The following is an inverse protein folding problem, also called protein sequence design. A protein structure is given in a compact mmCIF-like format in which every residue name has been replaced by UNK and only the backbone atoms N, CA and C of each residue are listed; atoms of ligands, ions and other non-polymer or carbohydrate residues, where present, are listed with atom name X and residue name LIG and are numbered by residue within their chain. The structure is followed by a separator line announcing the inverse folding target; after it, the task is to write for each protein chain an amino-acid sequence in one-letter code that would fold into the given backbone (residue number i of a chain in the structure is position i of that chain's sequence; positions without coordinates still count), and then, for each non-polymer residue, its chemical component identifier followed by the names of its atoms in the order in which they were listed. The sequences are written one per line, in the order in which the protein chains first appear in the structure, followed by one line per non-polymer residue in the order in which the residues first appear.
data_IF_003595394905
#
_entry.id   IF_003595394905
#
_cell.length_a   1.000
_cell.length_b   1.000
_cell.length_c   1.000
_cell.angle_alpha   90.00
_cell.angle_beta   90.00
_cell.angle_gamma   90.00
#
_symmetry.space_group_name_H-M   'P 1'
#
loop_
_entity.id
_entity.type
_entity.pdbx_description
1 polymer ?
#
# COMPACT_ATOMS: atom_id res chain seq x y z
N UNK A 1 -19.33 6.21 -8.81
CA UNK A 1 -18.91 7.73 -8.29
C UNK A 1 -18.08 8.29 -10.27
N UNK A 2 -18.65 8.80 -11.16
CA UNK A 2 -17.92 9.17 -12.53
C UNK A 2 -17.46 10.67 -12.26
N UNK A 3 -16.22 10.64 -11.65
CA UNK A 3 -15.12 11.80 -11.83
C UNK A 3 -14.21 12.29 -12.74
N UNK A 4 -14.66 13.09 -13.51
CA UNK A 4 -13.76 13.64 -14.50
C UNK A 4 -12.75 13.94 -14.71
N UNK A 5 -11.67 13.90 -15.19
CA UNK A 5 -10.47 14.28 -15.44
C UNK A 5 -9.55 15.46 -14.57
N UNK A 6 -10.70 16.24 -14.48
CA UNK A 6 -10.53 17.82 -13.88
C UNK A 6 -10.39 17.66 -12.20
N UNK A 7 -11.68 16.82 -11.57
CA UNK A 7 -12.26 16.67 -10.64
C UNK A 7 -10.62 16.05 -10.02
N UNK A 8 -10.53 14.63 -11.21
CA UNK A 8 -8.89 13.52 -10.12
C UNK A 8 -7.84 14.63 -10.03
N UNK A 9 -7.78 15.64 -11.10
CA UNK A 9 -6.44 16.57 -10.83
C UNK A 9 -6.60 17.23 -9.72
N UNK A 10 -7.79 17.73 -9.20
CA UNK A 10 -8.04 18.60 -8.13
C UNK A 10 -7.48 18.25 -7.03
N UNK A 11 -8.08 16.61 -6.53
CA UNK A 11 -8.39 15.73 -5.85
C UNK A 11 -6.64 15.48 -5.49
N UNK A 12 -6.22 15.29 -6.31
CA UNK A 12 -4.69 14.78 -6.16
C UNK A 12 -3.62 16.04 -6.29
N UNK A 13 -4.00 17.06 -6.70
CA UNK A 13 -3.36 18.49 -6.15
C UNK A 13 -3.44 19.10 -4.70
N UNK A 14 -4.98 18.56 -4.59
CA UNK A 14 -4.76 19.39 -3.19
C UNK A 14 -5.27 20.89 -2.99
N UNK A 15 -5.53 21.88 -1.58
CA UNK A 15 -5.36 23.20 -2.00
C UNK A 15 -4.01 23.33 -1.94
N UNK A 16 -3.22 24.09 -2.81
CA UNK A 16 -2.04 24.83 -2.33
C UNK A 16 -1.49 25.90 -1.53
N UNK A 17 -2.59 26.20 -0.80
CA UNK A 17 -1.99 27.22 0.35
C UNK A 17 -2.14 26.04 1.84
N UNK A 18 -2.86 24.83 1.49
CA UNK A 18 -3.16 23.89 2.49
C UNK A 18 -2.83 22.67 2.02
N UNK A 19 -1.26 22.15 1.89
CA UNK A 19 -0.79 20.99 0.89
C UNK A 19 -0.92 20.15 2.16
N UNK A 20 -2.48 19.54 2.56
CA UNK A 20 -2.39 18.00 2.86
C UNK A 20 -1.71 16.25 2.39
N UNK A 21 -0.56 16.36 1.64
CA UNK A 21 -0.10 15.71 1.42
C UNK A 21 1.32 14.81 2.11
N UNK A 22 1.31 13.52 1.64
CA UNK A 22 2.09 13.32 2.63
C UNK A 22 2.93 12.05 1.85
N UNK A 23 3.90 11.71 2.03
CA UNK A 23 5.12 11.24 1.01
C UNK A 23 5.61 9.64 1.49
N UNK A 24 5.18 8.54 0.99
CA UNK A 24 5.82 7.10 1.40
C UNK A 24 6.78 7.17 0.37
N UNK A 25 8.48 7.30 -0.11
CA UNK A 25 9.38 7.08 -0.48
C UNK A 25 10.02 5.77 0.04
N UNK A 26 11.12 5.16 -0.90
CA UNK A 26 12.28 4.55 -0.10
C UNK A 26 11.55 2.87 -0.06
N UNK A 27 12.87 2.58 0.89
CA UNK A 27 12.12 1.37 1.05
C UNK A 27 11.39 1.79 2.69
N UNK A 28 10.36 0.44 2.68
CA UNK A 28 9.84 0.42 3.92
C UNK A 28 10.37 -0.62 4.99
N UNK A 29 10.65 0.54 5.81
CA UNK A 29 11.04 0.27 7.18
C UNK A 29 10.82 1.16 9.21
N UNK A 30 10.88 0.56 9.41
CA UNK A 30 10.36 1.23 11.05
C UNK A 30 10.85 2.90 10.50
N UNK A 31 11.87 3.41 10.01
CA UNK A 31 12.51 4.10 9.79
C UNK A 31 11.81 5.11 8.95
N UNK A 32 11.52 4.68 7.87
CA UNK A 32 10.84 5.27 6.98
C UNK A 32 9.56 5.72 6.90
N UNK A 33 8.65 4.57 7.64
CA UNK A 33 7.04 4.97 7.86
C UNK A 33 7.17 5.48 9.36
N UNK A 34 7.42 5.97 10.34
CA UNK A 34 7.42 6.66 11.26
C UNK A 34 7.21 7.85 11.03
N UNK A 35 8.02 8.62 10.14
CA UNK A 35 7.80 10.08 9.52
C UNK A 35 6.33 10.04 8.94
N UNK A 36 6.17 9.91 8.05
CA UNK A 36 4.67 9.20 7.31
C UNK A 36 3.69 9.14 8.08
N UNK A 37 3.79 8.28 9.45
CA UNK A 37 2.41 7.86 10.39
C UNK A 37 2.36 9.27 10.70
N UNK A 38 3.44 10.34 11.58
CA UNK A 38 3.86 11.29 12.57
C UNK A 38 2.85 12.44 11.29
N UNK A 39 3.03 12.50 10.58
CA UNK A 39 2.63 13.53 9.41
C UNK A 39 0.77 12.97 9.26
N UNK A 40 0.43 11.62 8.72
CA UNK A 40 -0.83 11.56 8.99
C UNK A 40 -1.82 11.98 10.54
N UNK A 41 -1.02 11.64 11.32
CA UNK A 41 -1.78 11.91 12.75
C UNK A 41 -1.63 13.28 12.83
N UNK A 42 -0.86 14.26 12.78
CA UNK A 42 -0.19 15.91 12.62
C UNK A 42 -1.60 16.21 11.61
N UNK A 43 -1.78 15.97 10.42
CA UNK A 43 -2.78 16.79 9.82
C UNK A 43 -3.97 16.26 10.05
N UNK A 44 -4.41 14.93 10.74
CA UNK A 44 -6.02 14.33 11.12
C UNK A 44 -6.10 14.90 12.61
N UNK A 45 -5.36 15.39 12.69
CA UNK A 45 -5.77 16.09 14.45
C UNK A 45 -5.91 18.06 14.31
N UNK A 46 -5.30 18.05 13.08
CA UNK A 46 -5.89 19.60 12.44
C UNK A 46 -6.99 19.50 11.78
N UNK A 47 -7.51 18.86 10.98
CA UNK A 47 -8.84 18.99 10.51
C UNK A 47 -9.08 17.26 10.04
N UNK A 48 -10.16 17.47 9.64
CA UNK A 48 -11.17 16.17 9.27
C UNK A 48 -10.88 16.66 7.52
N UNK A 49 -10.38 17.20 6.85
CA UNK A 49 -10.37 17.34 5.59
C UNK A 49 -9.31 15.89 4.78
N UNK A 50 -9.59 15.67 3.91
CA UNK A 50 -8.34 14.82 2.93
C UNK A 50 -6.94 14.77 3.41
N UNK A 51 -6.65 13.39 3.73
CA UNK A 51 -4.91 13.57 3.62
C UNK A 51 -4.83 13.08 2.30
N UNK A 52 -3.95 12.85 1.38
CA UNK A 52 -3.19 12.16 0.21
C UNK A 52 -2.03 11.71 0.41
N UNK A 53 -1.60 10.47 0.65
CA UNK A 53 -0.20 9.58 1.05
C UNK A 53 0.07 8.92 -0.71
N UNK A 54 1.25 9.69 -1.33
CA UNK A 54 1.72 9.78 -2.72
C UNK A 54 2.74 8.46 -2.25
N UNK A 55 2.49 7.63 -2.89
CA UNK A 55 3.70 6.47 -2.77
C UNK A 55 4.41 5.93 -3.70
N UNK A 56 5.65 6.14 -3.94
CA UNK A 56 6.98 5.72 -4.87
C UNK A 56 7.55 4.58 -4.07
N UNK A 57 7.64 3.31 -3.83
CA UNK A 57 8.20 2.70 -2.96
C UNK A 57 8.42 1.32 -3.50
N UNK A 58 9.48 1.11 -3.17
CA UNK A 58 9.60 -0.99 -3.95
C UNK A 58 9.14 -2.24 -3.15
N UNK A 59 8.32 -1.43 -1.66
CA UNK A 59 8.10 -2.26 -0.60
C UNK A 59 9.45 -2.07 0.41
N UNK A 60 9.20 -3.53 1.29
CA UNK A 60 10.25 -3.76 2.20
C UNK A 60 9.59 -3.99 3.52
N UNK A 61 9.73 -4.03 4.67
CA UNK A 61 9.40 -4.70 6.00
C UNK A 61 7.62 -4.87 5.79
N UNK A 62 7.27 -6.27 6.47
CA UNK A 62 5.39 -6.63 6.40
C UNK A 62 5.07 -5.50 7.63
N UNK A 63 5.69 -6.00 8.72
CA UNK A 63 4.95 -5.35 9.92
C UNK A 63 5.14 -3.56 9.75
N UNK A 64 6.17 -3.16 9.39
CA UNK A 64 6.13 -1.52 9.13
C UNK A 64 4.87 -1.17 8.56
N UNK A 65 4.80 -1.57 7.48
CA UNK A 65 3.97 -1.55 6.48
C UNK A 65 2.44 -1.89 6.78
N UNK A 66 1.98 -2.70 7.98
CA UNK A 66 0.88 -3.22 8.77
C UNK A 66 0.82 -1.72 9.53
N UNK A 67 1.53 -1.58 10.49
CA UNK A 67 1.52 -0.34 11.19
C UNK A 67 0.77 1.32 10.83
N UNK A 68 1.61 1.38 9.40
CA UNK A 68 1.06 2.28 8.40
C UNK A 68 -0.06 2.13 7.72
N UNK A 69 -0.75 0.96 7.37
CA UNK A 69 -1.97 0.61 7.45
C UNK A 69 -2.79 0.90 8.53
N UNK A 70 -2.77 0.40 9.74
CA UNK A 70 -3.23 0.53 10.81
C UNK A 70 -3.29 2.20 11.22
N UNK A 71 -2.43 2.88 11.02
CA UNK A 71 -2.81 4.73 11.37
C UNK A 71 -3.53 4.92 9.87
N UNK A 72 -3.65 4.77 8.80
CA UNK A 72 -4.45 5.03 7.63
C UNK A 72 -5.97 5.13 8.17
N UNK A 73 -5.91 3.46 8.66
CA UNK A 73 -7.83 3.44 9.17
C UNK A 73 -8.40 3.79 10.44
N UNK A 74 -7.06 3.78 11.37
CA UNK A 74 -7.43 4.70 12.09
C UNK A 74 -7.94 6.44 12.57
N UNK A 75 -7.01 6.90 11.69
CA UNK A 75 -7.60 8.58 11.86
C UNK A 75 -8.65 8.80 11.53
N UNK A 76 -9.63 9.72 11.43
CA UNK A 76 -10.65 10.17 10.94
C UNK A 76 -11.46 10.92 9.42
N UNK A 77 -10.62 11.47 9.20
CA UNK A 77 -10.22 11.72 7.52
C UNK A 77 -10.17 10.62 7.15
N UNK A 78 -10.71 10.72 5.51
CA UNK A 78 -9.87 9.73 4.42
C UNK A 78 -8.83 10.16 4.30
N UNK A 79 -7.72 8.96 4.16
CA UNK A 79 -6.58 9.34 3.20
C UNK A 79 -6.84 8.64 1.91
N UNK A 80 -6.49 9.55 1.30
CA UNK A 80 -6.29 8.96 -0.61
C UNK A 80 -4.96 8.51 -0.76
N UNK A 81 -4.84 7.23 -1.56
CA UNK A 81 -3.48 6.58 -1.72
C UNK A 81 -3.14 7.32 -3.58
N UNK A 82 -1.94 7.11 -3.62
CA UNK A 82 -1.38 7.61 -5.06
C UNK A 82 -0.37 6.98 -5.39
N UNK A 83 -0.23 6.43 -6.29
CA UNK A 83 0.50 5.40 -6.40
C UNK A 83 1.61 6.40 -8.19
N UNK A 84 2.76 7.29 -7.66
CA UNK A 84 3.25 7.94 -8.93
C UNK A 84 4.81 7.59 -9.23
N UNK A 85 4.79 6.59 -9.55
CA UNK A 85 6.18 6.09 -10.03
C UNK A 85 5.48 4.35 -9.74
N UNK A 86 6.16 3.63 -9.21
CA UNK A 86 5.96 2.30 -8.59
C UNK A 86 5.46 1.86 -6.94
N UNK A 87 4.79 1.25 -7.22
CA UNK A 87 4.22 0.52 -5.74
C UNK A 87 4.26 -0.93 -5.66
N UNK A 88 5.55 -2.29 -5.01
CA UNK A 88 5.57 -2.87 -5.08
C UNK A 88 5.54 -3.60 -4.03
N UNK A 89 5.26 -5.06 -3.59
CA UNK A 89 5.31 -5.62 -2.45
C UNK A 89 4.12 -4.90 -1.39
N UNK A 90 4.92 -4.56 -0.21
CA UNK A 90 3.81 -4.24 0.75
C UNK A 90 3.67 -2.56 0.59
N UNK A 91 3.86 -1.87 -0.31
CA UNK A 91 3.67 -1.08 -1.13
C UNK A 91 2.20 -0.91 -1.98
N UNK A 92 1.96 -2.06 -2.57
CA UNK A 92 0.76 -2.05 -3.20
C UNK A 92 -0.25 -2.87 -2.19
N UNK A 93 -0.09 -3.06 -0.87
CA UNK A 93 -0.62 -3.32 0.05
C UNK A 93 -1.36 -1.81 0.43
N UNK A 94 -0.06 -0.75 0.93
CA UNK A 94 0.02 0.03 1.35
C UNK A 94 -1.11 1.06 0.38
N UNK A 95 -1.09 0.88 -1.21
CA UNK A 95 -1.98 1.29 -2.13
C UNK A 95 -3.23 1.13 -1.76
N UNK A 96 -3.62 -0.24 -1.56
CA UNK A 96 -4.64 -0.77 -1.80
C UNK A 96 -5.90 -0.25 -0.76
N UNK A 97 -4.78 0.02 0.56
CA UNK A 97 -5.52 0.12 1.77
C UNK A 97 -6.00 1.46 1.94
N UNK A 98 -5.89 2.63 1.02
CA UNK A 98 -6.62 3.59 1.46
C UNK A 98 -8.16 4.04 1.70
N UNK A 99 -8.45 4.73 2.70
CA UNK A 99 -9.82 5.07 3.57
C UNK A 99 -10.56 5.72 2.42
N UNK A 100 -9.82 6.95 1.18
CA UNK A 100 -10.80 7.61 0.60
C UNK A 100 -10.73 7.39 -0.66
N UNK A 101 -10.03 7.53 -2.18
CA UNK A 101 -9.87 7.24 -3.12
C UNK A 101 -8.33 7.00 -3.58
N UNK A 102 -8.04 6.29 -4.67
CA UNK A 102 -6.92 5.30 -4.69
C UNK A 102 -6.78 5.30 -5.93
N UNK A 103 -5.61 6.27 -6.33
CA UNK A 103 -5.20 6.72 -7.91
C UNK A 103 -4.00 5.66 -8.21
N UNK A 104 -3.54 5.24 -9.49
CA UNK A 104 -2.35 5.87 -10.47
C UNK A 104 -2.55 6.23 -11.27
N UNK A 105 -1.04 6.73 -11.10
CA UNK A 105 -0.52 6.96 -12.56
C UNK A 105 -0.57 6.29 -14.03
N UNK A 106 -1.11 6.80 -14.69
CA UNK A 106 -0.61 5.81 -16.62
C UNK A 106 0.41 5.08 -16.50
N UNK A 107 1.64 5.63 -16.12
CA UNK A 107 3.14 5.43 -16.44
C UNK A 107 3.84 4.50 -14.85
N UNK A 108 2.48 4.34 -14.17
CA UNK A 108 3.26 4.06 -12.36
C UNK A 108 2.77 2.19 -13.33
N UNK A 109 4.08 1.61 -12.10
CA UNK A 109 4.07 0.26 -11.87
C UNK A 109 3.90 -0.60 -10.73
N UNK A 110 2.97 -1.46 -10.62
CA UNK A 110 2.30 -2.01 -9.03
C UNK A 110 2.99 -3.75 -9.35
N UNK A 111 3.55 -4.24 -8.35
CA UNK A 111 4.13 -5.33 -8.30
C UNK A 111 3.03 -6.19 -6.78
N UNK A 112 2.55 -7.26 -7.63
CA UNK A 112 2.21 -7.69 -6.31
C UNK A 112 3.11 -9.27 -6.28
N UNK A 113 3.60 -10.05 -5.20
CA UNK A 113 4.10 -11.43 -4.67
C UNK A 113 3.55 -11.91 -3.44
N UNK A 114 4.06 -13.12 -3.02
CA UNK A 114 4.28 -13.75 -2.39
C UNK A 114 5.14 -13.10 -1.12
N UNK A 115 5.09 -13.23 0.46
CA UNK A 115 6.00 -12.66 1.61
C UNK A 115 7.26 -13.59 0.66
N UNK A 116 8.70 -12.62 1.02
CA UNK A 116 10.10 -13.80 0.84
C UNK A 116 10.66 -13.28 2.41
N UNK A 117 11.58 -13.96 3.05
CA UNK A 117 12.43 -14.07 3.68
C UNK A 117 13.81 -14.33 3.22
N UNK A 118 15.23 -13.34 3.63
CA UNK A 118 16.16 -13.88 3.31
C UNK A 118 16.97 -14.40 5.20
N UNK A 119 17.36 -15.63 4.87
CA UNK A 119 17.74 -16.38 5.49
C UNK A 119 19.16 -16.22 5.44
N UNK A 120 19.93 -14.76 6.60
CA UNK A 120 21.60 -14.69 6.88
C UNK A 120 22.07 -15.95 7.48
N UNK A 121 22.96 -16.16 7.37
CA UNK A 121 24.23 -17.47 8.12
C UNK A 121 23.39 -18.77 8.48
N UNK A 122 24.06 -19.80 9.14
CA UNK A 122 23.58 -21.11 9.43
C UNK A 122 22.45 -21.01 10.61
N UNK A 123 21.13 -22.46 9.78
CA UNK A 123 20.14 -21.96 10.63
C UNK A 123 19.82 -23.64 10.73
N UNK A 124 19.37 -23.91 12.16
CA UNK A 124 18.81 -25.22 12.04
C UNK A 124 17.78 -25.48 11.64
N UNK A 125 16.96 -27.24 11.47
CA UNK A 125 16.02 -27.90 11.20
C UNK A 125 14.66 -26.69 12.00
N UNK A 126 14.95 -26.61 13.59
CA UNK A 126 13.74 -25.98 14.39
C UNK A 126 13.41 -24.49 13.74
N UNK A 127 14.83 -23.93 13.87
CA UNK A 127 14.30 -22.83 13.14
C UNK A 127 13.95 -21.97 12.04
N UNK A 128 14.31 -23.22 10.96
CA UNK A 128 13.35 -22.98 10.04
C UNK A 128 12.40 -23.35 9.56
N UNK A 129 11.48 -24.18 10.38
CA UNK A 129 10.50 -24.49 10.94
C UNK A 129 9.62 -23.18 11.59
N UNK A 130 10.24 -22.61 12.19
CA UNK A 130 9.53 -20.98 13.19
C UNK A 130 9.60 -20.43 12.00
N UNK A 131 10.63 -19.92 11.39
CA UNK A 131 10.61 -18.91 10.20
C UNK A 131 9.69 -19.05 9.15
N UNK A 132 9.84 -20.63 8.12
CA UNK A 132 8.68 -20.60 7.58
C UNK A 132 7.05 -20.90 8.20
N UNK A 133 6.70 -21.06 9.46
CA UNK A 133 5.23 -20.58 10.25
C UNK A 133 5.39 -18.85 10.13
N UNK A 134 6.56 -17.67 10.47
CA UNK A 134 5.92 -16.92 10.63
C UNK A 134 6.12 -16.59 9.23
N UNK A 135 6.90 -16.77 8.09
CA UNK A 135 6.67 -16.36 6.57
C UNK A 135 4.80 -16.96 6.41
N UNK A 136 4.34 -17.58 6.44
CA UNK A 136 2.97 -18.32 6.13
C UNK A 136 2.00 -17.34 6.58
N UNK A 137 2.41 -17.00 8.33
CA UNK A 137 1.31 -16.17 9.26
C UNK A 137 1.36 -14.70 8.06
N UNK A 138 2.71 -13.99 7.84
CA UNK A 138 2.73 -12.76 7.14
C UNK A 138 2.19 -12.96 5.74
N UNK A 139 2.29 -13.46 5.36
CA UNK A 139 1.85 -14.05 3.76
C UNK A 139 0.32 -14.30 3.61
N UNK A 140 -0.37 -15.05 4.91
CA UNK A 140 -1.81 -15.56 4.85
C UNK A 140 -2.24 -13.71 5.52
N UNK A 141 -1.70 -13.37 6.49
CA UNK A 141 -2.40 -11.92 6.73
C UNK A 141 -2.42 -10.50 5.48
N UNK A 142 -1.60 -10.60 4.21
CA UNK A 142 -1.55 -9.72 3.70
C UNK A 142 -2.23 -10.10 2.16
N UNK A 143 -2.17 -11.40 1.78
CA UNK A 143 -3.07 -11.85 1.15
C UNK A 143 -4.71 -11.80 2.03
N UNK A 144 -4.91 -11.94 2.88
CA UNK A 144 -6.25 -11.71 3.74
C UNK A 144 -6.98 -10.16 3.36
N UNK A 145 -5.94 -9.18 3.96
CA UNK A 145 -6.04 -7.83 3.28
C UNK A 145 -6.25 -7.07 2.05
N UNK A 146 -5.64 -7.88 1.41
CA UNK A 146 -5.58 -7.53 -0.33
C UNK A 146 -6.83 -8.10 -0.56
N UNK A 147 -7.74 -9.13 0.10
CA UNK A 147 -8.71 -9.66 -0.39
C UNK A 147 -9.97 -8.77 0.12
N UNK A 148 -9.60 -8.24 1.25
CA UNK A 148 -10.62 -7.48 1.91
C UNK A 148 -10.34 -5.98 0.98
N UNK A 149 -9.20 -5.16 0.41
CA UNK A 149 -9.23 -4.10 -0.39
C UNK A 149 -9.33 -4.19 -1.56
N UNK A 150 -9.62 -5.34 -2.25
CA UNK A 150 -9.82 -5.40 -3.43
C UNK A 150 -10.83 -6.47 -4.06
N UNK A 151 -12.03 -6.27 -3.17
CA UNK A 151 -13.00 -7.33 -2.53
C UNK A 151 -13.40 -8.53 -3.62
N UNK A 152 -12.15 -9.36 -3.16
CA UNK A 152 -12.18 -11.12 -3.19
C UNK A 152 -11.35 -10.90 -4.78
N UNK A 153 -10.52 -9.65 -5.21
CA UNK A 153 -9.88 -9.79 -6.95
C UNK A 153 -8.38 -10.73 -6.56
N UNK A 154 -8.23 -10.02 -5.22
CA UNK A 154 -6.71 -10.48 -4.56
C UNK A 154 -6.76 -11.45 -3.56
N UNK A 155 -6.76 -12.74 -3.01
CA UNK A 155 -7.16 -13.14 -2.12
C UNK A 155 -6.45 -14.76 -1.96
N UNK A 156 -6.62 -15.08 -0.57
CA UNK A 156 -5.72 -16.02 -0.35
C UNK A 156 -5.60 -17.56 -0.96
N UNK A 157 -6.96 -17.61 -2.13
CA UNK A 157 -7.69 -18.52 -2.38
C UNK A 157 -6.61 -18.86 -3.82
N UNK A 158 -6.51 -17.81 -4.27
CA UNK A 158 -5.56 -17.35 -5.89
C UNK A 158 -4.17 -17.46 -5.37
N UNK A 159 -3.71 -16.77 -4.09
CA UNK A 159 -2.33 -16.46 -3.43
C UNK A 159 -0.85 -17.22 -5.08
N UNK A 160 -1.66 -18.53 -4.97
CA UNK A 160 -0.63 -19.12 -6.24
C UNK A 160 -0.47 -18.60 -7.64
N UNK A 161 -1.27 -17.28 -8.16
CA UNK A 161 -0.74 -16.64 -9.02
C UNK A 161 0.21 -15.55 -9.01
N UNK A 162 0.29 -15.25 -7.36
CA UNK A 162 1.79 -14.69 -7.10
C UNK A 162 3.08 -15.11 -6.58
N UNK A 163 3.10 -16.40 -6.60
CA UNK A 163 4.30 -17.35 -6.50
C UNK A 163 5.38 -16.40 -6.77
N UNK A 164 5.43 -15.80 -7.81
CA UNK A 164 6.57 -14.94 -8.18
C UNK A 164 5.91 -13.53 -8.85
N UNK A 165 6.67 -12.53 -8.62
CA UNK A 165 6.69 -11.28 -9.26
C UNK A 165 5.51 -10.98 -10.19
N UNK A 166 4.43 -10.53 -9.81
CA UNK A 166 3.68 -10.09 -11.09
C UNK A 166 3.55 -8.57 -11.12
N UNK A 167 4.14 -8.24 -12.11
CA UNK A 167 3.58 -6.64 -12.19
C UNK A 167 2.62 -6.50 -13.17
N UNK A 168 2.15 -5.19 -13.01
CA UNK A 168 0.53 -4.57 -13.36
C UNK A 168 1.22 -2.97 -13.66
N UNK A 169 0.11 -2.34 -14.74
CA UNK A 169 0.10 -1.55 -15.22
C UNK A 169 -0.66 -1.11 -14.68
N UNK A 170 -1.14 0.42 -14.69
CA UNK A 170 -2.50 0.82 -14.03
C UNK A 170 -3.86 0.98 -14.24
N UNK A 171 -4.00 0.73 -15.46
CA UNK A 171 -4.85 -0.06 -15.97
C UNK A 171 -5.16 -1.73 -15.21
N UNK A 172 -4.74 -2.44 -15.18
CA UNK A 172 -4.00 -3.47 -14.39
C UNK A 172 -4.76 -3.61 -12.85
N UNK A 173 -3.93 -2.89 -12.53
CA UNK A 173 -4.37 -2.78 -10.97
C UNK A 173 -5.81 -2.04 -10.83
N UNK A 174 -5.80 -1.48 -11.59
CA UNK A 174 -7.87 -0.66 -11.89
C UNK A 174 -8.62 -1.81 -11.54
N UNK A 175 -8.26 -2.88 -12.54
CA UNK A 175 -9.07 -4.24 -12.78
C UNK A 175 -9.14 -5.60 -11.55
N UNK A 176 -7.79 -5.07 -11.19
CA UNK A 176 -7.63 -6.04 -9.79
C UNK A 176 -8.25 -5.30 -8.38
N UNK A 177 -8.57 -4.09 -8.69
CA UNK A 177 -9.51 -3.31 -7.60
C UNK A 177 -8.19 -2.83 -6.20
N UNK A 178 -6.95 -3.01 -6.87
CA UNK A 178 -5.69 -2.00 -6.52
C UNK A 178 -6.01 -0.57 -5.78
N UNK A 179 -6.75 0.32 -7.15
CA UNK A 179 -6.75 1.98 -7.16
C UNK A 179 -8.24 1.61 -7.84
N UNK A 180 -9.05 2.66 -7.49
CA UNK A 180 -10.19 3.30 -8.16
C UNK A 180 -10.09 4.11 -9.69
N UNK A 181 -8.83 3.89 -9.98
CA UNK A 181 -8.69 5.38 -11.07
C UNK A 181 -7.34 5.60 -11.26
N UNK A 182 -7.19 6.04 -13.10
CA UNK A 182 -5.42 5.76 -13.25
C UNK A 182 -6.23 7.40 -14.01
N UNK A 183 -5.07 8.18 -13.46
CA UNK A 183 -5.01 9.67 -14.38
C UNK A 183 -3.80 10.07 -15.28
#
# INVERSE_FOLDING_TARGET
MDLNKVELADIIKGDPENPRRVYLRDEITVESVFPVIENIFTLADESSDDVTLFINSHGGEVFSALELIDCIRTVKCKVNTVCSGVAYSCASLVLASGTGLRFASKNSRIMVHQCSLSVQDYTNIEEMKTLNSELKFSNNKVFSLMEKYTKGKISVKNKNHYNKDRFLNAEEAKDLGIVDFVY
#
